data_IF_564015326294
#
_entry.id   IF_564015326294
#
_cell.length_a   1.000
_cell.length_b   1.000
_cell.length_c   1.000
_cell.angle_alpha   90.00
_cell.angle_beta   90.00
_cell.angle_gamma   90.00
#
_symmetry.space_group_name_H-M   'P 1'
#
loop_
_entity.id
_entity.type
_entity.pdbx_description
1 polymer ?
#
# COMPACT_ATOMS: atom_id res chain seq x y z
N UNK A 1 -27.04 -59.36 -20.61
CA UNK A 1 -27.49 -57.62 -20.11
C UNK A 1 -26.64 -57.24 -20.72
N UNK A 2 -27.13 -56.82 -22.70
CA UNK A 2 -25.78 -55.91 -23.11
C UNK A 2 -26.34 -54.60 -22.90
N UNK A 3 -25.39 -54.08 -22.55
CA UNK A 3 -25.41 -52.97 -22.04
C UNK A 3 -25.45 -51.51 -23.75
N UNK A 4 -26.74 -51.11 -23.91
CA UNK A 4 -27.07 -50.59 -24.90
C UNK A 4 -26.14 -49.33 -25.33
N UNK A 5 -25.09 -49.64 -26.65
CA UNK A 5 -23.98 -48.75 -26.89
C UNK A 5 -24.26 -47.89 -27.51
N UNK A 6 -25.95 -47.33 -27.97
CA UNK A 6 -26.68 -46.29 -28.17
C UNK A 6 -27.19 -45.31 -26.83
N UNK A 7 -27.34 -46.00 -26.19
CA UNK A 7 -27.47 -45.46 -24.87
C UNK A 7 -26.29 -44.48 -24.16
N UNK A 8 -25.22 -45.15 -24.21
CA UNK A 8 -24.25 -44.73 -23.56
C UNK A 8 -23.46 -43.51 -24.26
N UNK A 9 -23.86 -43.63 -25.49
CA UNK A 9 -23.28 -42.39 -26.18
C UNK A 9 -24.50 -41.54 -26.87
N UNK A 10 -25.16 -41.58 -26.16
CA UNK A 10 -26.53 -40.59 -26.22
C UNK A 10 -26.34 -39.79 -25.09
N UNK A 11 -26.03 -40.40 -23.86
CA UNK A 11 -25.88 -39.70 -22.61
C UNK A 11 -24.66 -38.80 -22.61
N UNK A 12 -23.49 -39.73 -22.96
CA UNK A 12 -21.73 -39.21 -23.04
C UNK A 12 -22.00 -37.98 -24.22
N UNK A 13 -22.62 -37.67 -25.35
CA UNK A 13 -22.74 -36.92 -26.41
C UNK A 13 -23.20 -35.58 -25.64
N UNK A 14 -24.32 -35.74 -24.87
CA UNK A 14 -25.31 -34.80 -24.74
C UNK A 14 -24.76 -33.79 -23.28
N UNK A 15 -24.91 -35.02 -22.56
CA UNK A 15 -24.07 -34.58 -20.98
C UNK A 15 -22.96 -33.59 -20.81
N UNK A 16 -21.94 -34.47 -21.18
CA UNK A 16 -20.44 -33.88 -21.80
C UNK A 16 -20.82 -32.43 -21.98
N UNK A 17 -21.21 -31.87 -23.06
CA UNK A 17 -20.78 -31.05 -23.42
C UNK A 17 -21.42 -29.28 -22.54
N UNK A 18 -22.76 -30.31 -21.85
CA UNK A 18 -23.41 -29.67 -20.95
C UNK A 18 -23.09 -29.66 -19.86
N UNK A 19 -22.04 -30.43 -19.52
CA UNK A 19 -20.83 -30.20 -18.23
C UNK A 19 -19.62 -29.33 -18.43
N UNK A 20 -19.11 -29.36 -19.93
CA UNK A 20 -18.06 -28.79 -19.95
C UNK A 20 -18.80 -26.84 -19.79
N UNK A 21 -19.24 -26.62 -20.42
CA UNK A 21 -19.89 -25.21 -20.83
C UNK A 21 -20.35 -24.93 -19.31
N UNK A 22 -21.15 -25.89 -18.12
CA UNK A 22 -21.17 -25.56 -16.98
C UNK A 22 -19.80 -24.95 -16.26
N UNK A 23 -18.94 -26.22 -16.41
CA UNK A 23 -17.81 -26.16 -15.84
C UNK A 23 -16.99 -24.84 -16.31
N UNK A 24 -17.09 -24.54 -17.47
CA UNK A 24 -16.11 -23.61 -18.32
C UNK A 24 -17.23 -21.97 -17.52
N UNK A 25 -18.14 -22.19 -17.45
CA UNK A 25 -19.12 -20.76 -16.86
C UNK A 25 -18.69 -20.51 -15.58
N UNK A 26 -18.81 -21.46 -14.85
CA UNK A 26 -18.30 -21.48 -13.36
C UNK A 26 -16.55 -21.34 -13.34
N UNK A 27 -15.83 -21.85 -13.72
CA UNK A 27 -14.26 -21.13 -14.36
C UNK A 27 -14.56 -19.75 -14.68
N UNK A 28 -15.40 -19.62 -15.59
CA UNK A 28 -15.06 -18.17 -15.98
C UNK A 28 -15.41 -16.93 -15.13
N UNK A 29 -16.46 -17.55 -14.56
CA UNK A 29 -17.06 -16.54 -13.08
C UNK A 29 -16.22 -16.50 -11.80
N UNK A 30 -15.65 -17.45 -11.75
CA UNK A 30 -14.55 -17.29 -10.57
C UNK A 30 -13.41 -16.72 -10.91
N UNK A 31 -12.95 -16.56 -12.39
CA UNK A 31 -11.79 -15.58 -13.01
C UNK A 31 -11.97 -14.23 -12.94
N UNK A 32 -13.31 -13.85 -13.37
CA UNK A 32 -13.95 -13.03 -13.28
C UNK A 32 -13.83 -12.01 -11.88
N UNK A 33 -14.34 -12.60 -10.92
CA UNK A 33 -15.17 -12.54 -9.54
C UNK A 33 -13.36 -12.38 -8.87
N UNK A 34 -12.10 -13.05 -9.50
CA UNK A 34 -10.75 -12.72 -8.78
C UNK A 34 -10.24 -11.64 -9.56
N UNK A 35 -10.31 -11.61 -10.69
CA UNK A 35 -10.32 -10.20 -11.27
C UNK A 35 -10.28 -9.10 -11.01
N UNK A 36 -11.77 -8.46 -10.10
CA UNK A 36 -12.87 -7.85 -9.93
C UNK A 36 -11.70 -7.28 -8.40
N UNK A 37 -11.62 -8.65 -7.42
CA UNK A 37 -10.90 -8.60 -6.37
C UNK A 37 -9.80 -8.39 -6.32
N UNK A 38 -9.36 -8.54 -7.25
CA UNK A 38 -7.28 -8.67 -7.36
C UNK A 38 -7.27 -7.51 -7.08
N UNK A 39 -7.50 -5.89 -7.00
CA UNK A 39 -7.30 -4.75 -6.70
C UNK A 39 -7.30 -4.58 -5.33
N UNK A 40 -7.92 -5.47 -4.85
CA UNK A 40 -8.29 -5.07 -3.24
C UNK A 40 -7.67 -6.29 -2.26
N UNK A 41 -6.84 -6.93 -3.03
CA UNK A 41 -6.07 -8.36 -1.97
C UNK A 41 -5.12 -7.68 -1.16
N UNK A 42 -4.69 -6.45 -1.50
CA UNK A 42 -3.00 -5.73 -0.88
C UNK A 42 -4.25 -5.23 0.43
N UNK A 43 -5.23 -4.54 0.14
CA UNK A 43 -6.09 -3.93 1.31
C UNK A 43 -6.57 -5.20 1.83
N UNK A 44 -7.46 -6.08 1.47
CA UNK A 44 -7.71 -7.11 2.33
C UNK A 44 -6.38 -8.10 3.19
N UNK A 45 -5.48 -8.14 2.68
CA UNK A 45 -4.33 -8.95 2.86
C UNK A 45 -3.63 -7.85 4.45
N UNK A 46 -3.54 -6.42 4.22
CA UNK A 46 -3.22 -6.03 5.17
C UNK A 46 -4.60 -5.34 6.36
N UNK A 47 -5.64 -5.47 6.45
CA UNK A 47 -6.78 -5.34 6.84
C UNK A 47 -6.33 -6.75 7.94
N UNK A 48 -6.70 -7.94 6.98
CA UNK A 48 -6.76 -9.52 7.89
C UNK A 48 -5.34 -9.28 8.76
N UNK A 49 -3.99 -9.12 8.58
CA UNK A 49 -3.02 -9.17 9.36
C UNK A 49 -3.02 -7.97 10.54
N UNK A 50 -4.10 -6.76 10.21
CA UNK A 50 -4.05 -5.96 11.13
C UNK A 50 -5.48 -6.35 12.47
N UNK A 51 -6.13 -7.39 11.38
CA UNK A 51 -7.42 -7.78 12.54
C UNK A 51 -6.86 -8.98 13.23
N UNK A 52 -5.64 -9.80 13.00
CA UNK A 52 -5.22 -10.92 13.67
C UNK A 52 -4.34 -10.14 14.65
N UNK A 53 -3.70 -8.66 14.65
CA UNK A 53 -2.51 -8.28 15.32
C UNK A 53 -3.47 -7.25 16.42
N UNK A 54 -4.22 -7.16 15.75
CA UNK A 54 -5.21 -6.06 17.11
C UNK A 54 -6.32 -6.93 17.93
N UNK A 55 -6.39 -7.91 17.29
CA UNK A 55 -7.93 -8.67 18.18
C UNK A 55 -7.59 -9.09 19.84
N UNK A 56 -6.25 -9.66 20.06
CA UNK A 56 -5.96 -9.44 21.76
C UNK A 56 -6.34 -8.17 22.20
N UNK A 57 -5.53 -6.80 21.88
CA UNK A 57 -6.14 -5.64 22.25
C UNK A 57 -7.55 -5.36 21.76
N UNK A 58 -8.51 -5.34 21.44
CA UNK A 58 -9.96 -5.47 21.25
C UNK A 58 -10.73 -6.41 21.92
N UNK A 59 -10.36 -7.69 22.73
CA UNK A 59 -11.10 -8.58 23.13
C UNK A 59 -10.52 -7.84 24.78
N UNK A 60 -9.19 -6.60 24.70
CA UNK A 60 -8.92 -6.53 26.51
C UNK A 60 -9.79 -5.41 26.23
N UNK A 61 -10.15 -4.64 25.31
CA UNK A 61 -11.00 -3.09 25.26
C UNK A 61 -12.53 -3.54 25.89
N UNK A 62 -12.85 -5.17 24.71
CA UNK A 62 -14.28 -5.59 24.85
C UNK A 62 -14.56 -5.61 26.68
N UNK A 63 -13.90 -6.19 27.07
CA UNK A 63 -13.78 -7.02 28.47
C UNK A 63 -14.18 -5.34 29.21
N UNK A 64 -13.30 -4.53 29.43
CA UNK A 64 -13.62 -3.30 29.76
C UNK A 64 -14.55 -2.32 29.60
N UNK A 65 -15.28 -2.44 28.57
CA UNK A 65 -16.49 -1.63 28.20
C UNK A 65 -17.71 -2.59 28.15
N UNK A 66 -17.80 -3.83 28.94
CA UNK A 66 -18.99 -4.40 29.15
C UNK A 66 -19.21 -5.69 27.98
N UNK A 67 -18.29 -6.35 27.47
CA UNK A 67 -18.40 -6.91 25.97
C UNK A 67 -19.05 -6.34 24.81
N UNK A 68 -18.81 -5.48 25.07
CA UNK A 68 -19.44 -4.42 23.56
C UNK A 68 -18.55 -4.32 22.48
N UNK A 69 -18.40 -5.52 21.84
CA UNK A 69 -17.32 -5.87 20.38
C UNK A 69 -17.92 -4.95 19.94
N UNK A 70 -18.40 -3.99 19.43
CA UNK A 70 -18.78 -2.95 18.62
C UNK A 70 -18.29 -1.58 18.63
N UNK A 71 -18.33 -1.30 19.97
CA UNK A 71 -17.61 -0.10 20.72
C UNK A 71 -16.30 -0.24 21.04
N UNK A 72 -15.72 -1.24 21.43
CA UNK A 72 -14.55 -1.70 21.25
C UNK A 72 -13.28 -1.65 20.37
N UNK A 73 -14.36 -2.09 19.25
CA UNK A 73 -13.81 -2.19 17.78
C UNK A 73 -13.49 -0.15 17.30
N UNK A 74 -14.56 0.13 16.97
CA UNK A 74 -14.53 1.46 17.10
C UNK A 74 -13.75 2.62 17.48
N UNK A 75 -13.88 2.47 18.85
CA UNK A 75 -12.73 3.11 20.16
C UNK A 75 -11.53 2.92 19.51
N UNK A 76 -11.19 1.40 19.55
CA UNK A 76 -9.41 1.15 18.95
C UNK A 76 -9.25 1.31 17.87
N UNK A 77 -9.88 1.35 16.12
CA UNK A 77 -9.78 2.10 14.98
C UNK A 77 -9.41 3.28 15.22
N UNK A 78 -10.80 3.97 16.07
CA UNK A 78 -10.51 5.43 16.14
C UNK A 78 -8.93 6.36 16.68
N UNK A 79 -8.98 5.35 17.66
CA UNK A 79 -7.72 5.99 18.58
C UNK A 79 -6.24 5.46 17.73
N UNK A 80 -5.96 4.64 16.84
CA UNK A 80 -5.09 4.23 16.24
C UNK A 80 -5.35 5.50 14.64
N UNK A 81 -6.53 5.64 14.14
CA UNK A 81 -6.50 6.37 13.34
C UNK A 81 -5.92 7.52 13.86
N UNK A 82 -6.28 8.28 14.44
CA UNK A 82 -5.98 9.42 15.42
C UNK A 82 -4.47 9.37 15.45
N UNK A 83 -3.70 8.10 16.44
CA UNK A 83 -2.61 8.37 16.79
C UNK A 83 -1.54 8.21 15.74
N UNK A 84 -2.12 7.51 14.62
CA UNK A 84 -0.73 7.21 13.39
C UNK A 84 -0.99 8.07 11.76
N UNK A 85 -2.48 8.56 12.11
CA UNK A 85 -2.69 9.28 11.18
C UNK A 85 -3.01 10.94 11.46
N UNK A 86 -3.05 11.61 12.31
CA UNK A 86 -2.15 12.85 12.75
C UNK A 86 -1.19 13.16 12.90
N UNK A 87 -0.06 12.19 12.83
CA UNK A 87 1.08 12.05 13.11
C UNK A 87 1.68 12.27 11.54
N UNK A 88 1.40 11.73 10.34
CA UNK A 88 1.56 11.34 9.34
C UNK A 88 0.86 12.73 8.58
N UNK A 89 -0.19 12.86 8.64
CA UNK A 89 -0.70 14.73 7.57
C UNK A 89 0.57 15.39 7.81
N UNK A 90 0.83 15.55 9.19
CA UNK A 90 1.68 17.03 9.88
C UNK A 90 3.06 16.34 9.24
N UNK A 91 3.24 15.32 9.26
CA UNK A 91 4.99 14.91 8.90
C UNK A 91 5.15 15.53 7.47
N UNK A 92 4.26 15.13 6.57
CA UNK A 92 4.11 15.35 5.43
C UNK A 92 3.71 16.50 4.76
N UNK A 93 2.89 17.51 5.48
CA UNK A 93 3.06 18.77 5.46
C UNK A 93 4.20 19.61 5.51
N UNK A 94 4.71 18.94 6.62
CA UNK A 94 6.24 19.78 7.19
C UNK A 94 7.45 19.66 5.87
N UNK A 95 7.27 18.36 5.84
CA UNK A 95 7.89 18.12 4.52
C UNK A 95 8.33 18.74 3.23
N UNK A 96 6.38 19.20 2.83
CA UNK A 96 5.82 19.65 1.46
C UNK A 96 6.20 21.09 1.89
N UNK A 97 6.26 21.70 3.18
CA UNK A 97 6.45 23.03 3.44
C UNK A 97 8.26 23.23 2.95
N UNK A 98 8.95 22.59 3.62
CA UNK A 98 10.26 22.40 3.48
C UNK A 98 10.67 22.67 2.17
N UNK A 99 10.38 21.58 1.15
CA UNK A 99 10.46 21.14 -0.25
C UNK A 99 9.91 22.66 -0.98
N UNK A 100 8.82 23.42 -0.71
CA UNK A 100 8.20 24.59 -0.69
C UNK A 100 8.81 25.85 -0.57
N UNK A 101 9.72 26.44 0.41
CA UNK A 101 10.75 27.10 0.98
C UNK A 101 11.74 26.82 0.02
N UNK A 102 12.19 25.43 -0.17
CA UNK A 102 13.77 25.48 -1.09
C UNK A 102 13.32 25.63 -2.03
N UNK A 103 12.59 25.22 -2.97
CA UNK A 103 12.10 26.30 -3.79
C UNK A 103 11.63 27.81 -4.39
N UNK A 104 11.15 28.22 -3.32
CA UNK A 104 11.25 29.57 -3.44
C UNK A 104 12.50 30.19 -2.82
N UNK A 105 13.32 29.69 -2.02
CA UNK A 105 14.74 30.30 -2.17
C UNK A 105 15.61 30.32 -3.32
N UNK A 106 15.14 29.32 -4.14
CA UNK A 106 15.76 29.09 -5.28
C UNK A 106 15.58 30.10 -6.40
N UNK A 107 14.03 30.30 -6.28
CA UNK A 107 13.19 31.02 -7.04
C UNK A 107 13.81 32.72 -7.05
N UNK A 108 13.79 33.00 -5.80
CA UNK A 108 14.74 34.39 -5.31
C UNK A 108 15.67 35.05 -5.65
N UNK A 109 16.85 33.68 -6.35
CA UNK A 109 18.00 33.99 -6.34
C UNK A 109 18.99 33.95 -5.56
N UNK A 110 18.48 33.91 -4.09
CA UNK A 110 18.80 34.12 -2.79
C UNK A 110 19.68 32.69 -1.86
N UNK A 111 19.86 31.36 -3.15
CA UNK A 111 20.73 30.24 -2.83
C UNK A 111 21.54 30.71 -2.99
N UNK A 112 22.82 31.29 -2.24
CA UNK A 112 24.33 31.03 -2.52
C UNK A 112 24.89 29.78 -2.06
N UNK A 113 24.42 28.32 -2.99
CA UNK A 113 25.13 26.94 -2.26
C UNK A 113 26.40 27.19 -1.74
N UNK A 114 26.35 27.00 -0.31
CA UNK A 114 27.33 27.27 0.22
C UNK A 114 28.65 26.09 -0.64
N UNK A 115 30.45 26.87 -0.64
CA UNK A 115 31.03 25.75 -1.32
C UNK A 115 31.40 24.89 -0.02
N UNK A 116 31.41 23.51 -0.66
CA UNK A 116 31.50 22.15 0.20
C UNK A 116 32.84 22.43 1.03
N UNK A 117 32.77 22.23 2.01
CA UNK A 117 33.71 21.95 3.21
C UNK A 117 35.02 21.17 2.73
N UNK A 118 36.89 21.20 2.94
CA UNK A 118 37.51 20.18 2.02
C UNK A 118 37.27 18.52 2.49
N UNK A 119 36.32 18.77 3.80
CA UNK A 119 36.33 17.23 4.38
C UNK A 119 35.54 16.61 3.67
N UNK A 120 34.82 17.06 3.24
CA UNK A 120 34.02 16.21 2.31
C UNK A 120 34.46 15.58 0.73
N UNK A 121 35.62 16.31 0.62
CA UNK A 121 36.83 15.15 -0.12
C UNK A 121 37.48 14.07 0.21
N UNK A 122 37.82 13.67 1.75
CA UNK A 122 38.02 13.17 1.98
C UNK A 122 37.52 11.50 2.40
N UNK A 123 35.93 11.29 2.07
CA UNK A 123 35.24 10.77 2.07
C UNK A 123 35.64 9.54 1.62
N UNK A 124 35.89 8.06 1.69
CA UNK A 124 37.04 7.45 1.34
C UNK A 124 36.11 6.64 0.13
N UNK A 125 35.01 6.65 -0.28
CA UNK A 125 34.29 6.09 -1.69
C UNK A 125 33.87 7.19 -2.78
N UNK A 126 33.58 8.36 -2.09
CA UNK A 126 32.41 9.01 -2.95
C UNK A 126 33.00 10.66 -2.72
N UNK A 127 34.49 10.95 -2.30
CA UNK A 127 34.27 12.42 -1.63
C UNK A 127 34.75 13.61 -2.89
N UNK A 128 35.72 12.85 -3.75
CA UNK A 128 36.39 13.87 -4.75
C UNK A 128 35.01 14.40 -5.68
N UNK A 129 34.34 13.03 -6.34
CA UNK A 129 33.12 13.13 -6.62
C UNK A 129 32.15 14.00 -6.91
N UNK A 130 31.70 14.12 -5.44
CA UNK A 130 31.36 14.97 -4.60
C UNK A 130 31.54 16.15 -4.36
N UNK A 131 32.80 16.88 -4.02
CA UNK A 131 33.48 17.65 -3.94
C UNK A 131 33.32 18.56 -4.98
N UNK A 132 33.57 17.55 -5.97
CA UNK A 132 33.36 18.70 -7.58
C UNK A 132 32.61 18.83 -7.94
N UNK A 133 30.77 18.06 -7.80
CA UNK A 133 29.79 18.53 -8.56
C UNK A 133 29.51 19.56 -7.57
N UNK A 134 29.84 19.13 -6.32
CA UNK A 134 28.84 20.30 -5.22
C UNK A 134 29.40 21.62 -5.45
N UNK A 135 31.18 21.83 -6.04
CA UNK A 135 31.79 23.06 -6.40
C UNK A 135 31.27 23.74 -7.69
N UNK A 136 30.84 22.61 -8.72
CA UNK A 136 30.18 23.03 -9.56
C UNK A 136 29.57 23.73 -9.24
N UNK A 137 28.12 23.01 -8.60
CA UNK A 137 27.09 23.50 -8.24
C UNK A 137 27.06 24.40 -7.44
N UNK A 138 28.16 25.23 -7.17
CA UNK A 138 28.23 26.56 -6.04
C UNK A 138 28.56 27.57 -7.23
N UNK A 139 29.59 27.16 -8.35
CA UNK A 139 30.04 28.54 -9.20
C UNK A 139 29.33 28.47 -10.46
N UNK A 140 28.58 27.52 -11.06
CA UNK A 140 27.70 27.46 -12.25
C UNK A 140 26.65 26.61 -11.96
N UNK A 141 25.75 27.15 -11.10
CA UNK A 141 24.81 25.96 -11.29
C UNK A 141 23.42 25.76 -12.46
N UNK A 142 23.36 26.90 -13.72
CA UNK A 142 22.50 27.02 -14.49
C UNK A 142 23.47 25.94 -15.51
N UNK A 143 24.39 25.83 -16.03
CA UNK A 143 24.94 24.57 -16.71
C UNK A 143 25.14 23.51 -16.55
N UNK A 144 24.98 23.05 -15.17
CA UNK A 144 24.76 21.74 -14.47
C UNK A 144 22.99 21.48 -14.91
N UNK A 145 22.38 22.11 -14.67
CA UNK A 145 21.59 22.04 -14.73
C UNK A 145 21.15 21.76 -16.01
N UNK A 146 21.23 21.82 -16.98
CA UNK A 146 21.62 22.61 -18.67
C UNK A 146 21.84 21.06 -18.87
N UNK A 147 22.74 20.38 -18.51
CA UNK A 147 23.46 19.27 -19.08
C UNK A 147 23.38 17.82 -18.13
N UNK A 148 22.45 18.50 -17.39
CA UNK A 148 21.98 17.11 -16.39
C UNK A 148 20.55 17.21 -16.70
N UNK A 149 19.46 17.91 -17.26
CA UNK A 149 17.85 18.09 -17.41
C UNK A 149 17.67 17.16 -17.48
N UNK A 150 18.18 15.90 -18.21
CA UNK A 150 17.39 14.63 -18.38
C UNK A 150 17.17 13.68 -17.23
N UNK A 151 18.60 13.44 -16.23
CA UNK A 151 18.62 12.54 -15.25
C UNK A 151 17.67 13.84 -14.03
N UNK A 152 17.91 14.85 -13.81
CA UNK A 152 17.19 15.79 -13.17
C UNK A 152 15.74 15.53 -13.20
N UNK A 153 15.17 15.22 -14.19
CA UNK A 153 13.65 15.30 -14.64
C UNK A 153 13.35 13.10 -14.61
N UNK A 154 14.15 12.81 -14.68
CA UNK A 154 13.95 11.27 -14.21
C UNK A 154 14.10 11.02 -12.79
N UNK A 155 15.23 11.51 -12.20
CA UNK A 155 15.15 11.83 -10.61
C UNK A 155 14.12 12.06 -10.04
N UNK A 156 12.78 13.54 -10.12
CA UNK A 156 12.16 13.90 -9.78
C UNK A 156 10.87 13.40 -9.87
N UNK A 157 10.84 12.51 -11.16
CA UNK A 157 9.98 11.34 -11.48
C UNK A 157 9.93 10.49 -10.63
N UNK A 158 10.90 10.29 -10.28
CA UNK A 158 11.21 8.58 -9.11
C UNK A 158 10.95 9.22 -8.24
N UNK A 159 11.24 10.32 -7.67
CA UNK A 159 10.69 10.72 -6.39
C UNK A 159 9.23 11.10 -6.16
N UNK A 160 8.58 12.08 -6.76
CA UNK A 160 7.08 11.96 -7.11
C UNK A 160 6.70 10.64 -6.66
N UNK A 161 6.71 9.77 -7.92
CA UNK A 161 6.26 8.86 -7.60
C UNK A 161 6.87 7.73 -6.38
N UNK A 162 8.02 7.75 -5.94
CA UNK A 162 7.68 7.62 -4.83
C UNK A 162 6.93 7.46 -3.02
N UNK A 163 6.94 9.26 -3.41
CA UNK A 163 6.55 9.77 -2.76
C UNK A 163 5.01 9.92 -2.25
N UNK A 164 4.43 9.74 -3.83
CA UNK A 164 3.03 8.63 -4.45
C UNK A 164 2.65 7.78 -3.95
N UNK A 165 3.49 6.75 -4.01
CA UNK A 165 3.44 5.10 -3.23
C UNK A 165 3.13 5.31 -2.03
N UNK A 166 4.17 5.91 -1.30
CA UNK A 166 4.49 6.23 0.37
C UNK A 166 2.91 6.83 0.30
N UNK A 167 2.60 7.65 0.32
CA UNK A 167 1.18 8.25 0.50
C UNK A 167 0.19 7.62 0.52
N UNK A 168 -0.12 6.49 -1.07
CA UNK A 168 -0.97 5.65 -1.34
C UNK A 168 -0.76 4.56 -0.07
N UNK A 169 -0.11 4.34 0.25
CA UNK A 169 -0.05 3.36 1.10
C UNK A 169 -0.11 3.28 2.01
N UNK A 170 0.19 5.10 3.33
CA UNK A 170 -0.49 5.26 3.95
C UNK A 170 -1.98 5.24 4.16
N UNK A 171 -2.17 5.76 3.11
CA UNK A 171 -3.78 6.03 2.75
C UNK A 171 -4.40 4.26 3.01
N UNK A 172 -4.20 3.83 2.31
CA UNK A 172 -4.05 2.23 1.89
C UNK A 172 -4.46 1.94 3.41
N UNK A 173 -2.96 1.42 4.15
CA UNK A 173 -3.12 0.61 5.22
C UNK A 173 -4.39 2.02 6.58
N UNK A 174 -4.30 3.07 6.27
CA UNK A 174 -6.03 3.71 7.15
C UNK A 174 -7.31 3.17 6.93
N UNK A 175 -7.17 2.78 5.61
CA UNK A 175 -8.05 1.99 5.37
C UNK A 175 -8.13 0.44 5.80
N UNK A 176 -7.09 -0.16 5.79
CA UNK A 176 -7.31 -1.75 5.95
C UNK A 176 -7.10 -1.34 7.44
N UNK A 177 -7.20 -0.41 8.28
CA UNK A 177 -7.31 -0.47 9.43
C UNK A 177 -9.12 -0.54 9.90
N UNK A 178 -9.58 0.56 9.39
CA UNK A 178 -11.45 0.24 9.02
C UNK A 178 -11.65 -1.12 8.66
N UNK A 179 -11.48 -1.66 7.79
CA UNK A 179 -11.50 -3.28 7.39
C UNK A 179 -11.25 -4.21 8.51
N UNK A 180 -10.04 -3.78 9.15
CA UNK A 180 -9.26 -4.77 10.59
C UNK A 180 -11.10 -4.82 11.39
N UNK A 181 -11.52 -3.06 11.58
CA UNK A 181 -12.00 -3.34 13.14
C UNK A 181 -13.26 -4.13 12.48
N UNK A 182 -13.70 -3.82 11.18
CA UNK A 182 -15.10 -4.34 10.68
C UNK A 182 -14.82 -6.22 10.90
N UNK A 183 -13.62 -6.78 10.66
CA UNK A 183 -13.44 -7.91 10.72
C UNK A 183 -13.28 -8.76 12.40
N UNK A 184 -12.85 -7.96 13.21
CA UNK A 184 -12.56 -7.72 14.51
C UNK A 184 -14.31 -7.75 15.23
N UNK A 185 -14.89 -7.13 14.63
CA UNK A 185 -16.58 -7.06 15.15
C UNK A 185 -17.07 -8.58 14.85
N UNK A 186 -16.67 -9.31 13.79
CA UNK A 186 -17.52 -10.10 13.09
C UNK A 186 -16.77 -11.37 13.18
N UNK A 187 -15.67 -11.51 14.26
CA UNK A 187 -14.64 -12.60 14.08
C UNK A 187 -14.71 -13.45 15.22
N UNK A 188 -15.80 -13.22 16.07
CA UNK A 188 -16.11 -14.56 17.12
C UNK A 188 -17.48 -15.61 16.30
N UNK A 189 -18.41 -14.48 15.71
CA UNK A 189 -19.52 -15.15 14.83
C UNK A 189 -18.69 -16.37 13.29
N UNK A 190 -17.84 -15.50 13.00
CA UNK A 190 -16.73 -16.58 11.68
C UNK A 190 -16.28 -17.77 12.30
N UNK A 191 -15.66 -17.61 13.59
CA UNK A 191 -14.87 -18.48 14.19
C UNK A 191 -16.16 -19.99 14.72
N UNK A 192 -17.28 -19.39 15.17
CA UNK A 192 -18.19 -20.27 15.75
C UNK A 192 -18.86 -21.10 14.22
N UNK A 193 -18.98 -20.18 13.02
CA UNK A 193 -19.65 -21.11 11.94
C UNK A 193 -18.16 -22.05 10.92
N UNK A 194 -17.32 -21.61 11.50
CA UNK A 194 -15.86 -22.80 10.84
C UNK A 194 -15.80 -24.14 11.80
N UNK A 195 -15.90 -23.76 13.24
CA UNK A 195 -16.04 -24.93 13.86
C UNK A 195 -17.50 -25.82 13.97
N UNK A 196 -17.92 -25.16 13.40
CA UNK A 196 -19.56 -26.42 13.01
C UNK A 196 -19.49 -27.49 11.62
N UNK A 197 -18.64 -26.53 10.55
CA UNK A 197 -18.84 -27.08 9.59
C UNK A 197 -17.70 -28.36 9.79
N UNK A 198 -16.57 -28.19 10.06
CA UNK A 198 -15.12 -28.89 11.00
C UNK A 198 -15.59 -29.76 12.07
#
# INVERSE_FOLDING_TARGET
>A
MQVDDSILRKILSKDFPDAVIRIGLVIFLIVMCARVFAPFTNLMLWGGILAIALYPLHQYLAGWLGGRQTSAAVLLVLSCLLLLGVPTVMLGGSFAERIYDAYAAFDSHSITIKPPSPAVADWPIVGKQVYNFWNDAATNLPELIEKNHEQLNALSKRVLAAAANTAGSVLLFLVALLVAGIIMVYGDSGGKVVLRIF
#
